data_IF_180892633269
#
_entry.id   IF_180892633269
#
_cell.length_a   1.000
_cell.length_b   1.000
_cell.length_c   1.000
_cell.angle_alpha   90.00
_cell.angle_beta   90.00
_cell.angle_gamma   90.00
#
_symmetry.space_group_name_H-M   'P 1'
#
loop_
_entity.id
_entity.type
_entity.pdbx_description
1 polymer ?
#
# COMPACT_ATOMS: atom_id res chain seq x y z
N UNK A 1 33.53 -28.42 7.67
CA UNK A 1 32.39 -28.29 6.66
C UNK A 1 31.65 -26.51 7.50
N UNK A 2 32.82 -25.54 7.06
CA UNK A 2 32.00 -24.36 7.66
C UNK A 2 30.87 -24.33 7.29
N UNK A 3 29.70 -23.43 8.18
CA UNK A 3 28.98 -23.50 7.63
C UNK A 3 28.33 -21.56 7.32
N UNK A 4 28.61 -21.58 5.98
CA UNK A 4 28.67 -20.33 5.00
C UNK A 4 27.52 -19.33 5.91
N UNK A 5 27.98 -18.29 6.53
CA UNK A 5 27.33 -17.70 7.36
C UNK A 5 26.79 -16.24 6.24
N UNK A 6 25.87 -17.11 5.88
CA UNK A 6 25.08 -16.38 4.46
C UNK A 6 24.14 -15.58 5.38
N UNK A 7 24.61 -14.11 4.62
CA UNK A 7 24.09 -12.61 5.13
C UNK A 7 22.44 -12.69 5.42
N UNK A 8 21.72 -12.49 6.31
CA UNK A 8 20.56 -12.20 6.47
C UNK A 8 20.02 -11.59 5.31
N UNK A 9 18.93 -11.56 4.14
CA UNK A 9 18.37 -11.14 3.62
C UNK A 9 17.78 -9.87 4.19
N UNK A 10 17.97 -8.57 3.28
CA UNK A 10 17.45 -7.15 3.59
C UNK A 10 15.41 -7.72 4.07
N UNK A 11 15.02 -8.45 2.54
CA UNK A 11 14.06 -7.89 2.90
C UNK A 11 12.93 -8.99 3.22
N UNK A 12 13.54 -9.65 4.29
CA UNK A 12 13.00 -10.60 4.95
C UNK A 12 13.13 -12.71 4.31
N UNK A 13 12.48 -12.99 4.96
CA UNK A 13 11.75 -14.60 4.28
C UNK A 13 10.34 -14.98 4.14
N UNK A 14 9.76 -15.56 3.95
CA UNK A 14 8.63 -15.82 3.97
C UNK A 14 8.12 -16.85 5.18
N UNK A 15 7.45 -16.49 6.10
CA UNK A 15 6.82 -17.02 6.70
C UNK A 15 6.83 -18.77 6.90
N UNK A 16 7.36 -19.15 8.03
CA UNK A 16 7.47 -20.84 7.66
C UNK A 16 8.85 -21.37 7.02
N UNK A 17 9.33 -20.63 6.01
CA UNK A 17 10.56 -21.10 5.44
C UNK A 17 11.26 -20.26 5.46
N UNK A 18 12.81 -20.74 4.38
CA UNK A 18 13.84 -20.00 4.14
C UNK A 18 14.11 -19.12 2.92
N UNK A 19 12.81 -19.27 2.10
CA UNK A 19 12.58 -18.53 0.98
C UNK A 19 12.89 -17.12 0.82
N UNK A 20 13.53 -16.12 0.44
CA UNK A 20 13.14 -14.57 0.73
C UNK A 20 12.07 -14.21 0.05
N UNK A 21 11.33 -13.11 0.93
CA UNK A 21 9.85 -12.84 0.65
C UNK A 21 9.61 -12.21 -0.62
N UNK A 22 10.79 -11.53 -1.04
CA UNK A 22 10.78 -10.77 -2.32
C UNK A 22 10.44 -11.88 -3.67
N UNK A 23 11.46 -12.52 -3.49
CA UNK A 23 11.34 -13.77 -4.93
C UNK A 23 9.52 -14.43 -4.98
N UNK A 24 8.75 -14.88 -4.14
CA UNK A 24 7.66 -14.93 -4.44
C UNK A 24 7.01 -13.99 -4.69
N UNK A 25 7.29 -12.32 -3.98
CA UNK A 25 6.24 -11.33 -4.00
C UNK A 25 6.07 -10.68 -5.40
N UNK A 26 7.41 -10.36 -5.86
CA UNK A 26 7.76 -9.81 -7.21
C UNK A 26 6.66 -10.34 -8.74
N UNK A 27 6.73 -11.63 -8.46
CA UNK A 27 5.86 -12.16 -9.49
C UNK A 27 4.48 -12.47 -8.84
N UNK A 28 4.14 -12.93 -8.17
CA UNK A 28 2.96 -13.17 -7.86
C UNK A 28 2.03 -11.26 -7.42
N UNK A 29 2.70 -9.97 -7.31
CA UNK A 29 2.38 -9.08 -7.68
C UNK A 29 2.64 -8.31 -8.83
N UNK A 30 2.98 -8.91 -9.72
CA UNK A 30 3.06 -8.11 -10.98
C UNK A 30 1.94 -9.11 -12.20
N UNK A 31 1.71 -10.65 -11.66
CA UNK A 31 0.97 -11.51 -12.32
C UNK A 31 -1.07 -10.87 -11.88
N UNK A 32 -0.98 -9.90 -10.34
CA UNK A 32 -2.12 -9.32 -10.01
C UNK A 32 -2.13 -8.32 -10.33
N UNK A 33 -1.10 -7.72 -10.70
CA UNK A 33 -0.74 -6.07 -11.35
C UNK A 33 -1.59 -6.02 -13.12
N UNK A 34 -1.22 -7.11 -13.88
CA UNK A 34 -1.29 -7.03 -14.90
C UNK A 34 -2.90 -7.75 -15.00
N UNK A 35 -3.19 -9.09 -14.46
CA UNK A 35 -4.93 -9.10 -14.71
C UNK A 35 -5.77 -8.28 -13.89
N UNK A 36 -5.50 -7.39 -13.04
CA UNK A 36 -6.35 -5.83 -12.52
C UNK A 36 -6.45 -5.04 -13.83
N UNK A 37 -5.31 -5.04 -14.64
CA UNK A 37 -5.30 -3.86 -15.92
C UNK A 37 -5.73 -4.60 -17.25
N UNK A 38 -5.79 -6.13 -17.49
CA UNK A 38 -6.58 -6.51 -18.54
C UNK A 38 -7.88 -6.47 -17.81
N UNK A 39 -8.23 -6.79 -16.89
CA UNK A 39 -9.42 -6.99 -16.06
C UNK A 39 -10.29 -5.55 -16.85
N UNK A 40 -9.64 -4.23 -16.07
CA UNK A 40 -10.17 -3.05 -16.26
C UNK A 40 -10.47 -2.32 -17.88
N UNK A 41 -9.44 -3.12 -18.62
CA UNK A 41 -9.55 -2.75 -20.25
C UNK A 41 -11.05 -3.49 -20.60
N UNK A 42 -11.20 -4.77 -20.54
CA UNK A 42 -12.08 -5.64 -20.76
C UNK A 42 -13.27 -4.95 -20.37
N UNK A 43 -13.55 -4.31 -19.00
CA UNK A 43 -15.15 -3.80 -19.04
C UNK A 43 -15.26 -2.73 -19.07
N UNK A 44 -14.28 -1.87 -20.06
CA UNK A 44 -14.61 -0.64 -20.44
C UNK A 44 -14.48 -0.52 -21.87
N UNK A 45 -15.81 0.65 -22.45
CA UNK A 45 -15.55 0.68 -23.81
C UNK A 45 -14.21 0.84 -24.40
N UNK A 46 -13.60 0.11 -25.46
CA UNK A 46 -12.49 0.15 -26.05
C UNK A 46 -11.92 1.00 -27.09
N UNK A 47 -10.77 2.13 -26.76
CA UNK A 47 -10.36 3.13 -27.27
C UNK A 47 -9.19 2.27 -28.34
N UNK A 48 -8.56 3.11 -29.15
CA UNK A 48 -7.58 2.38 -30.00
C UNK A 48 -6.02 2.31 -29.18
N UNK A 49 -6.04 2.76 -27.84
CA UNK A 49 -4.76 2.70 -27.14
C UNK A 49 -5.21 1.51 -26.40
N UNK A 50 -5.73 0.88 -26.21
CA UNK A 50 -6.60 -0.35 -25.60
C UNK A 50 -4.79 -0.56 -24.47
N UNK A 51 -4.30 -1.16 -25.36
CA UNK A 51 -2.93 -1.69 -24.74
C UNK A 51 -1.96 -1.32 -24.03
N UNK A 52 -1.74 0.11 -24.60
CA UNK A 52 -0.98 1.03 -23.85
C UNK A 52 -2.03 1.66 -22.18
N UNK A 53 -3.15 0.94 -22.38
CA UNK A 53 -3.95 1.71 -20.91
C UNK A 53 -3.40 0.65 -20.32
N UNK A 54 -3.39 -1.06 -20.93
CA UNK A 54 -3.16 -2.10 -19.94
C UNK A 54 -1.36 -1.74 -19.33
N UNK A 55 -0.68 -1.14 -20.35
CA UNK A 55 0.43 -1.41 -19.87
C UNK A 55 0.79 -0.02 -18.81
N UNK A 56 0.29 1.22 -19.00
CA UNK A 56 0.29 2.22 -17.79
C UNK A 56 0.00 1.65 -16.41
N UNK A 57 -1.41 1.71 -16.70
CA UNK A 57 -2.29 0.31 -15.09
C UNK A 57 -1.29 -0.59 -14.64
N UNK A 58 -1.04 -1.41 -14.99
CA UNK A 58 0.06 -2.51 -15.00
C UNK A 58 0.96 -1.52 -13.98
N UNK A 59 2.05 -1.03 -14.49
CA UNK A 59 2.67 -0.20 -14.44
C UNK A 59 2.74 0.32 -12.99
N UNK A 60 1.50 1.34 -13.21
CA UNK A 60 1.52 1.85 -11.85
C UNK A 60 0.48 0.83 -10.59
N UNK A 61 0.15 -0.01 -11.10
CA UNK A 61 -0.52 -1.19 -9.94
C UNK A 61 0.68 -2.41 -9.40
N UNK A 62 1.87 -2.29 -10.01
CA UNK A 62 2.89 -3.39 -9.71
C UNK A 62 3.41 -3.11 -8.81
N UNK A 63 3.66 -2.12 -8.20
CA UNK A 63 4.84 -1.06 -6.80
C UNK A 63 3.79 -1.98 -5.58
N UNK A 64 2.30 -1.24 -5.41
CA UNK A 64 1.58 -1.45 -4.64
C UNK A 64 1.56 -2.87 -4.40
N UNK A 65 0.63 -3.45 -5.40
CA UNK A 65 0.41 -4.79 -5.13
C UNK A 65 1.52 -5.93 -4.83
N UNK A 66 2.83 -5.46 -5.50
CA UNK A 66 3.90 -6.32 -5.26
C UNK A 66 4.29 -6.31 -3.36
N UNK A 67 4.45 -4.78 -3.26
CA UNK A 67 4.40 -4.43 -1.69
C UNK A 67 3.25 -5.55 -0.72
N UNK A 68 2.43 -5.44 -1.00
CA UNK A 68 1.05 -5.99 -0.45
C UNK A 68 1.19 -7.00 -0.28
N UNK A 69 1.40 -7.89 -1.67
CA UNK A 69 2.26 -9.24 -1.58
C UNK A 69 3.40 -9.56 -0.24
N UNK A 70 4.20 -9.20 -0.34
CA UNK A 70 5.31 -9.02 0.31
C UNK A 70 4.93 -8.74 1.87
N UNK A 71 3.67 -7.96 2.09
CA UNK A 71 3.45 -7.78 3.62
C UNK A 71 3.07 -8.72 3.77
N UNK A 72 2.08 -9.52 2.95
CA UNK A 72 1.13 -10.58 3.50
C UNK A 72 2.07 -11.84 3.91
N UNK A 73 2.92 -12.45 3.22
CA UNK A 73 4.28 -13.60 2.98
C UNK A 73 4.82 -13.20 4.42
N UNK A 74 5.83 -12.09 4.29
CA UNK A 74 7.18 -11.31 5.01
C UNK A 74 6.38 -12.27 6.58
N UNK A 75 7.97 -12.99 7.22
CA UNK A 75 8.27 -13.26 8.39
C UNK A 75 8.55 -12.10 9.03
N UNK A 76 7.68 -11.50 9.77
CA UNK A 76 8.47 -10.09 10.13
C UNK A 76 9.48 -10.31 11.29
N UNK A 77 9.64 -11.49 12.12
CA UNK A 77 10.21 -11.88 12.96
C UNK A 77 11.98 -12.00 12.41
N UNK A 78 12.22 -11.78 10.88
CA UNK A 78 13.05 -12.28 10.13
C UNK A 78 13.94 -11.12 9.52
N UNK A 79 13.18 -9.79 9.95
CA UNK A 79 13.11 -8.47 9.33
C UNK A 79 14.04 -7.95 10.07
N UNK A 80 15.72 -7.22 9.22
CA UNK A 80 16.66 -6.79 10.10
C UNK A 80 15.75 -5.53 10.92
N UNK A 81 15.89 -5.21 12.27
CA UNK A 81 15.30 -4.35 12.83
C UNK A 81 13.77 -4.06 13.24
N UNK A 82 13.35 -5.15 13.11
CA UNK A 82 11.79 -5.15 13.43
C UNK A 82 11.86 -5.81 14.78
N UNK A 83 10.82 -4.42 15.48
CA UNK A 83 10.47 -4.83 16.87
C UNK A 83 9.56 -5.67 16.98
N UNK A 84 9.76 -6.05 18.27
CA UNK A 84 8.81 -7.54 18.97
C UNK A 84 7.81 -7.43 18.84
N UNK A 85 7.42 -6.00 19.60
CA UNK A 85 6.27 -5.27 19.95
C UNK A 85 5.78 -4.26 19.26
N UNK A 86 5.29 -3.95 18.25
CA UNK A 86 4.96 -2.60 17.78
C UNK A 86 4.02 -1.88 18.32
N UNK A 87 3.26 -2.51 19.16
CA UNK A 87 2.15 -1.68 19.59
C UNK A 87 2.59 -1.47 21.15
N UNK A 88 3.60 -1.65 21.34
CA UNK A 88 4.16 -0.77 22.86
C UNK A 88 4.85 -0.32 22.57
N UNK A 89 5.27 0.24 20.88
CA UNK A 89 5.67 1.67 20.40
C UNK A 89 5.39 3.29 21.27
N UNK A 90 5.92 4.11 21.46
CA UNK A 90 5.01 5.38 21.68
C UNK A 90 4.81 5.34 20.16
N UNK A 91 5.84 5.63 18.88
CA UNK A 91 5.60 5.57 17.87
C UNK A 91 3.78 5.07 17.21
N UNK A 92 4.12 3.90 17.25
CA UNK A 92 2.63 3.02 17.38
C UNK A 92 1.40 3.68 17.49
N UNK A 93 1.33 4.31 18.75
CA UNK A 93 0.16 5.04 20.05
C UNK A 93 0.16 6.46 18.58
N UNK A 94 0.84 7.44 18.10
CA UNK A 94 0.66 8.46 17.67
C UNK A 94 0.25 8.26 16.34
N UNK A 95 1.30 7.24 15.70
CA UNK A 95 0.47 6.57 13.96
C UNK A 95 -1.62 6.40 14.01
N UNK A 96 -1.40 5.20 15.23
CA UNK A 96 -3.09 5.10 15.41
C UNK A 96 -3.90 6.03 15.84
N UNK A 97 -3.32 6.87 16.53
CA UNK A 97 -4.18 7.84 16.61
C UNK A 97 -4.50 9.08 15.43
N UNK A 98 -3.58 9.05 14.80
CA UNK A 98 -3.41 10.08 13.64
C UNK A 98 -4.29 9.39 12.72
N UNK A 99 -3.89 7.52 12.47
CA UNK A 99 -4.58 6.84 11.32
C UNK A 99 -6.01 7.03 11.51
N UNK A 100 -6.52 6.89 12.58
CA UNK A 100 -7.86 6.85 13.21
C UNK A 100 -8.78 8.02 12.86
N UNK A 101 -7.90 9.45 13.53
CA UNK A 101 -8.70 10.55 12.88
C UNK A 101 -8.82 10.95 11.44
N UNK A 102 -7.71 10.42 10.87
CA UNK A 102 -7.51 10.82 9.17
C UNK A 102 -8.69 10.15 8.80
N UNK A 103 -9.04 8.64 8.98
CA UNK A 103 -9.86 7.88 8.36
C UNK A 103 -11.26 8.65 8.59
N UNK A 104 -11.58 8.48 9.67
CA UNK A 104 -12.95 9.67 10.10
C UNK A 104 -13.36 11.03 9.47
N UNK A 105 -12.18 11.80 9.34
CA UNK A 105 -11.90 13.06 9.01
C UNK A 105 -12.35 12.86 7.11
N UNK A 106 -11.49 12.00 6.88
CA UNK A 106 -11.62 11.81 5.10
C UNK A 106 -12.65 11.42 4.75
N UNK A 107 -13.69 10.33 5.47
CA UNK A 107 -14.84 9.47 5.07
C UNK A 107 -15.61 11.25 4.73
N UNK A 108 -16.02 11.76 6.12
CA UNK A 108 -16.34 12.71 6.35
C UNK A 108 -16.55 14.14 4.79
N UNK A 109 -15.44 14.27 4.63
CA UNK A 109 -14.88 15.49 3.40
C UNK A 109 -15.10 14.44 2.18
N UNK A 110 -14.93 12.97 2.13
CA UNK A 110 -15.39 12.29 0.59
C UNK A 110 -16.68 12.71 0.17
N UNK A 111 -17.72 11.92 1.55
CA UNK A 111 -19.07 11.91 1.60
C UNK A 111 -19.53 13.80 0.72
N UNK A 112 -19.39 14.86 1.63
CA UNK A 112 -19.59 15.96 1.39
C UNK A 112 -19.04 16.06 -0.14
N UNK A 113 -17.67 15.77 -0.33
CA UNK A 113 -17.09 16.09 -2.01
C UNK A 113 -18.36 14.93 -2.94
N UNK A 114 -18.50 13.89 -2.78
CA UNK A 114 -19.79 13.29 -3.26
C UNK A 114 -20.97 14.24 -3.59
N UNK A 115 -21.32 14.28 -2.51
CA UNK A 115 -23.03 14.79 -2.48
C UNK A 115 -22.83 16.46 -3.26
N UNK A 116 -21.19 17.29 -3.60
CA UNK A 116 -21.40 18.51 -3.87
C UNK A 116 -21.55 18.78 -5.74
N UNK A 117 -20.58 17.22 -6.30
CA UNK A 117 -20.04 16.83 -7.21
C UNK A 117 -20.57 16.32 -8.33
N UNK A 118 -22.05 15.98 -8.14
CA UNK A 118 -23.01 15.03 -8.93
C UNK A 118 -22.49 15.30 -10.17
N UNK A 119 -21.70 13.51 -10.76
CA UNK A 119 -21.41 13.23 -12.10
C UNK A 119 -20.13 13.78 -12.84
N UNK A 120 -18.88 14.31 -11.91
CA UNK A 120 -17.68 14.71 -12.29
C UNK A 120 -16.66 14.22 -11.09
N UNK A 121 -16.20 12.73 -10.85
CA UNK A 121 -15.66 11.99 -9.88
C UNK A 121 -14.17 11.99 -9.88
N UNK A 122 -13.78 12.29 -10.78
CA UNK A 122 -12.14 11.72 -10.60
C UNK A 122 -11.08 12.99 -10.39
N UNK A 123 -11.59 14.36 -10.10
CA UNK A 123 -10.77 15.43 -9.42
C UNK A 123 -10.94 15.47 -8.43
N UNK A 124 -12.15 15.09 -7.82
CA UNK A 124 -12.87 15.25 -6.50
C UNK A 124 -12.11 13.94 -5.59
N UNK A 125 -11.76 12.83 -6.31
CA UNK A 125 -11.20 11.94 -6.01
C UNK A 125 -9.44 12.15 -5.59
N UNK A 126 -8.53 12.37 -6.55
CA UNK A 126 -7.99 12.87 -5.81
C UNK A 126 -7.42 13.85 -5.47
N UNK A 127 -8.18 14.94 -4.87
CA UNK A 127 -8.49 15.78 -3.88
C UNK A 127 -8.61 15.55 -2.61
N UNK A 128 -9.44 14.23 -2.35
CA UNK A 128 -9.75 13.64 -1.32
C UNK A 128 -8.28 13.22 -0.73
N UNK A 129 -7.67 12.33 -1.43
CA UNK A 129 -6.21 11.66 -1.40
C UNK A 129 -4.99 12.97 -0.93
N UNK A 130 -5.43 14.05 -1.67
CA UNK A 130 -4.23 14.73 -1.07
C UNK A 130 -4.81 15.96 0.07
N UNK A 131 -5.89 15.76 0.48
CA UNK A 131 -6.29 16.13 1.91
C UNK A 131 -6.28 14.79 3.03
N UNK A 132 -6.27 13.32 2.25
CA UNK A 132 -6.22 12.83 3.82
C UNK A 132 -4.60 12.65 3.95
N UNK A 133 -3.60 12.63 3.07
CA UNK A 133 -2.40 12.92 3.65
C UNK A 133 -1.73 14.25 4.51
N UNK A 134 -3.05 15.12 4.11
CA UNK A 134 -2.65 16.54 4.66
C UNK A 134 -2.97 16.01 6.09
N UNK A 135 -4.11 15.81 6.65
CA UNK A 135 -5.01 15.57 7.74
C UNK A 135 -4.26 14.45 8.64
N UNK A 136 -3.44 13.43 7.49
CA UNK A 136 -2.88 12.68 8.44
C UNK A 136 -1.42 13.05 9.13
N UNK A 137 -0.86 14.07 8.37
CA UNK A 137 0.45 14.66 9.02
C UNK A 137 -0.36 15.89 10.01
N UNK A 138 -0.65 16.34 9.97
CA UNK A 138 -1.37 17.67 10.81
C UNK A 138 -1.87 16.15 11.99
N UNK A 139 -2.45 15.07 12.24
CA UNK A 139 -2.91 14.29 12.92
C UNK A 139 -2.09 13.96 14.18
N UNK A 140 -0.92 13.51 12.63
CA UNK A 140 -0.02 12.50 13.42
C UNK A 140 1.51 13.39 14.25
N UNK A 141 1.66 14.90 13.94
CA UNK A 141 2.37 16.09 14.60
C UNK A 141 1.46 16.37 16.00
N UNK A 142 0.32 16.64 16.03
CA UNK A 142 -0.55 16.62 17.45
C UNK A 142 -0.35 15.64 17.92
N UNK A 143 -0.48 14.69 17.44
CA UNK A 143 -0.93 13.35 17.91
C UNK A 143 0.91 13.56 19.17
N UNK A 144 1.68 12.92 18.37
CA UNK A 144 3.55 13.58 18.89
C UNK A 144 3.86 14.19 19.90
N UNK A 145 3.43 15.42 19.58
CA UNK A 145 3.39 16.84 20.15
C UNK A 145 2.74 16.86 21.99
N UNK A 146 1.65 15.67 22.04
CA UNK A 146 1.24 15.62 23.27
C UNK A 146 1.76 14.51 24.51
#
# INVERSE_FOLDING_TARGET
MEEETTKPPTWGYVRKTKIPAIFPAVPVGALLAIGAAVFRVAVNPTGPYRWAAVAIHAACLAGPLIALVWVLIVDRSSLPGATAHPEQAVEYHWHSLAATNTFLITIAAAGIGAAVTSGNVSFVLAGIVVFEFLVYGVSYLWAKHR
#
